data_IF_206352573565
#
_entry.id   IF_206352573565
#
_cell.length_a   1.000
_cell.length_b   1.000
_cell.length_c   1.000
_cell.angle_alpha   90.00
_cell.angle_beta   90.00
_cell.angle_gamma   90.00
#
_symmetry.space_group_name_H-M   'P 1'
#
loop_
_entity.id
_entity.type
_entity.pdbx_description
1 polymer ?
#
# COMPACT_ATOMS: atom_id res chain seq x y z
N UNK A 1 -2.40 23.76 21.60
CA UNK A 1 -2.12 22.42 20.48
C UNK A 1 -1.39 21.46 21.15
N UNK A 2 -1.81 20.16 21.26
CA UNK A 2 -0.77 19.22 21.58
C UNK A 2 -0.98 18.04 20.03
N UNK A 3 0.19 17.98 19.62
CA UNK A 3 0.47 17.00 18.51
C UNK A 3 1.91 16.01 18.73
N UNK A 4 1.79 15.30 18.24
CA UNK A 4 2.44 13.97 18.32
C UNK A 4 2.97 13.63 16.62
N UNK A 5 4.34 13.90 16.55
CA UNK A 5 4.50 13.94 14.69
C UNK A 5 5.60 12.46 14.60
N UNK A 6 5.52 11.70 14.06
CA UNK A 6 6.73 10.48 13.72
C UNK A 6 7.03 10.53 12.58
N UNK A 7 8.44 10.58 12.05
CA UNK A 7 9.00 10.84 10.57
C UNK A 7 10.09 10.03 10.20
N UNK A 8 10.46 10.03 9.42
CA UNK A 8 12.17 9.99 8.66
C UNK A 8 12.42 10.87 8.43
N UNK A 9 13.89 11.21 7.72
CA UNK A 9 14.58 12.38 7.20
C UNK A 9 13.73 12.90 6.43
N UNK A 10 13.01 11.65 5.52
CA UNK A 10 12.66 12.34 4.27
C UNK A 10 11.12 12.73 4.23
N UNK A 11 10.52 12.30 4.99
CA UNK A 11 8.50 12.24 5.77
C UNK A 11 8.16 12.57 6.74
N UNK A 12 7.14 12.40 6.97
CA UNK A 12 5.98 11.62 8.10
C UNK A 12 5.24 10.64 7.80
N UNK A 13 5.28 9.57 8.95
CA UNK A 13 4.55 8.19 8.69
C UNK A 13 3.23 8.79 9.45
N UNK A 14 3.36 9.50 10.73
CA UNK A 14 2.36 9.18 11.76
C UNK A 14 2.18 10.61 12.00
N UNK A 15 0.52 10.91 12.16
CA UNK A 15 0.37 12.29 13.60
C UNK A 15 -1.27 12.41 13.93
N UNK A 16 -0.66 12.33 15.67
CA UNK A 16 -1.77 12.06 16.56
C UNK A 16 -1.75 13.52 17.03
N UNK A 17 -3.10 13.80 17.43
CA UNK A 17 -3.63 15.70 17.83
C UNK A 17 -5.19 15.30 18.16
N UNK A 18 -4.27 16.69 19.30
CA UNK A 18 -5.75 17.24 20.06
C UNK A 18 -5.34 18.74 19.89
N UNK A 19 -6.53 19.59 19.45
CA UNK A 19 -6.48 21.00 19.44
C UNK A 19 -7.69 21.57 20.18
N UNK A 20 -7.84 22.69 20.33
CA UNK A 20 -9.38 23.81 20.42
C UNK A 20 -9.18 24.63 19.56
N UNK A 21 -10.52 24.13 18.39
CA UNK A 21 -10.50 25.04 16.86
C UNK A 21 -9.30 26.18 16.67
N UNK A 22 -8.50 25.39 16.78
CA UNK A 22 -7.10 26.12 15.43
C UNK A 22 -7.24 26.03 14.25
N UNK A 23 -6.88 26.79 13.57
CA UNK A 23 -6.78 26.88 12.13
C UNK A 23 -5.89 25.94 11.43
N UNK A 24 -6.77 25.57 10.61
CA UNK A 24 -5.72 24.43 9.56
C UNK A 24 -4.12 24.93 9.45
N UNK A 25 -4.05 26.12 9.01
CA UNK A 25 -2.51 26.43 8.97
C UNK A 25 -1.92 26.35 10.41
N UNK A 26 -1.99 26.77 11.62
CA UNK A 26 -1.51 26.64 12.70
C UNK A 26 -0.97 24.97 12.45
N UNK A 27 -1.97 23.85 12.29
CA UNK A 27 -1.09 22.67 12.06
C UNK A 27 -0.44 22.15 11.70
N UNK A 28 -0.58 22.50 10.49
CA UNK A 28 0.30 22.42 9.33
C UNK A 28 1.92 23.33 9.69
N UNK A 29 1.70 23.97 10.29
CA UNK A 29 3.19 24.46 10.62
C UNK A 29 3.83 24.29 11.76
N UNK A 30 2.54 23.35 12.54
CA UNK A 30 3.23 22.95 13.87
C UNK A 30 4.15 21.37 13.53
N UNK A 31 3.11 20.92 12.13
CA UNK A 31 4.05 19.64 11.71
C UNK A 31 5.33 20.12 11.07
N UNK A 32 5.49 20.71 10.04
CA UNK A 32 6.46 21.00 9.93
C UNK A 32 7.75 21.38 10.88
N UNK A 33 7.17 22.28 11.83
CA UNK A 33 8.22 22.81 12.60
C UNK A 33 8.56 21.08 13.83
N UNK A 34 7.85 20.27 13.61
CA UNK A 34 8.37 18.94 14.16
C UNK A 34 9.25 17.97 13.48
N UNK A 35 8.42 18.06 12.22
CA UNK A 35 10.09 17.32 11.08
C UNK A 35 11.35 17.87 11.24
N UNK A 36 11.22 19.34 11.24
CA UNK A 36 12.56 20.10 11.59
C UNK A 36 13.46 19.18 12.90
N UNK A 37 12.43 19.32 13.71
CA UNK A 37 13.65 18.64 15.64
C UNK A 37 13.55 17.34 14.60
N UNK A 38 12.82 16.13 14.51
CA UNK A 38 12.76 15.01 14.23
C UNK A 38 13.85 14.91 13.45
N UNK A 39 14.60 15.43 12.15
CA UNK A 39 15.43 15.51 11.22
C UNK A 39 16.90 15.14 12.08
N UNK A 40 17.08 16.47 13.21
CA UNK A 40 18.03 16.62 14.19
C UNK A 40 18.42 15.41 15.07
N UNK A 41 17.11 14.73 15.47
CA UNK A 41 17.17 13.40 16.18
C UNK A 41 17.40 12.14 15.00
N UNK A 42 16.98 12.03 14.13
CA UNK A 42 17.68 10.89 12.87
C UNK A 42 18.86 10.72 12.39
N UNK A 43 19.28 12.06 12.45
CA UNK A 43 20.58 12.57 12.59
C UNK A 43 21.79 12.14 14.07
N UNK A 44 20.81 12.49 15.30
CA UNK A 44 21.58 12.01 16.42
C UNK A 44 21.82 10.56 16.40
N UNK A 45 20.84 9.41 16.10
CA UNK A 45 20.75 8.07 15.78
C UNK A 45 21.73 7.88 15.36
N UNK A 46 21.46 8.13 13.83
CA UNK A 46 22.47 7.85 12.25
C UNK A 46 24.46 7.64 13.49
N UNK A 47 24.39 9.15 13.81
CA UNK A 47 25.71 9.31 14.25
C UNK A 47 26.36 8.16 15.50
N UNK A 48 25.18 7.63 16.68
CA UNK A 48 25.43 6.90 17.43
C UNK A 48 25.58 5.58 16.59
N UNK A 49 24.57 5.45 15.49
CA UNK A 49 25.21 3.82 14.81
C UNK A 49 26.53 3.58 14.45
N UNK A 50 26.91 4.91 13.91
CA UNK A 50 28.25 5.04 13.03
C UNK A 50 29.41 4.63 14.44
N UNK A 51 29.30 4.95 15.67
CA UNK A 51 30.23 5.05 16.58
C UNK A 51 30.04 3.71 17.09
N UNK A 52 28.46 3.17 17.78
CA UNK A 52 28.79 1.71 18.19
C UNK A 52 27.27 1.15 18.04
N UNK A 53 26.83 0.95 16.51
CA UNK A 53 25.68 0.02 15.76
C UNK A 53 26.01 -0.79 15.87
N UNK A 54 25.75 -1.92 15.71
CA UNK A 54 25.72 -3.48 15.08
C UNK A 54 25.41 -3.48 13.59
N UNK A 55 26.20 -4.37 13.04
CA UNK A 55 26.16 -5.02 11.93
C UNK A 55 24.91 -4.87 11.51
N UNK A 56 24.25 -3.86 10.04
CA UNK A 56 22.60 -4.80 9.36
C UNK A 56 22.43 -5.81 9.02
N UNK A 57 21.65 -6.40 9.34
CA UNK A 57 21.50 -7.86 8.55
C UNK A 57 21.13 -7.90 6.98
N UNK A 58 22.06 -8.80 6.32
CA UNK A 58 21.69 -8.72 5.02
C UNK A 58 20.29 -9.46 4.99
N UNK A 59 19.37 -8.56 4.06
CA UNK A 59 18.07 -9.22 3.64
C UNK A 59 17.93 -8.99 2.37
N UNK A 60 17.82 -10.48 1.61
CA UNK A 60 17.28 -10.93 -0.01
C UNK A 60 16.23 -9.75 -0.45
N UNK A 61 16.26 -9.37 -1.61
CA UNK A 61 15.46 -8.46 -2.17
C UNK A 61 14.35 -9.49 -2.87
N UNK A 62 13.33 -9.50 -2.62
CA UNK A 62 12.37 -10.34 -2.32
C UNK A 62 11.92 -9.86 -4.05
N UNK A 63 12.42 -10.59 -5.10
CA UNK A 63 11.89 -11.21 -6.48
C UNK A 63 10.70 -11.00 -7.12
N UNK A 64 10.67 -9.96 -7.90
CA UNK A 64 9.48 -10.03 -8.36
C UNK A 64 8.82 -10.51 -10.06
N UNK A 65 8.20 -11.45 -10.52
CA UNK A 65 8.22 -12.44 -11.15
C UNK A 65 7.43 -11.38 -12.21
N UNK A 66 7.53 -10.80 -13.40
CA UNK A 66 6.78 -9.67 -14.24
C UNK A 66 6.18 -10.66 -14.90
N UNK A 67 7.35 -11.68 -15.35
CA UNK A 67 6.07 -12.67 -16.35
C UNK A 67 4.95 -13.46 -16.35
N UNK A 68 4.60 -13.62 -14.96
CA UNK A 68 3.69 -14.31 -13.87
C UNK A 68 2.35 -13.00 -14.07
N UNK A 69 2.98 -11.70 -13.59
CA UNK A 69 2.19 -10.73 -12.90
C UNK A 69 1.16 -10.42 -14.65
N UNK A 70 2.35 -10.30 -15.34
CA UNK A 70 1.86 -9.69 -16.83
C UNK A 70 0.76 -10.79 -17.62
N UNK A 71 0.96 -12.25 -17.37
CA UNK A 71 -0.11 -13.53 -17.85
C UNK A 71 -1.43 -13.41 -17.02
N UNK A 72 -0.83 -12.97 -15.67
CA UNK A 72 -2.07 -12.94 -14.51
C UNK A 72 -2.77 -11.86 -15.17
N UNK A 73 -2.41 -10.44 -15.09
CA UNK A 73 -2.85 -9.59 -15.51
C UNK A 73 -4.07 -9.51 -17.27
N UNK A 74 -2.84 -10.40 -18.41
CA UNK A 74 -3.53 -11.08 -19.45
C UNK A 74 -5.12 -11.66 -19.68
N UNK A 75 -5.02 -12.30 -18.02
CA UNK A 75 -5.86 -13.22 -17.87
C UNK A 75 -7.05 -12.90 -17.06
N UNK A 76 -6.95 -12.19 -16.04
CA UNK A 76 -8.11 -11.88 -15.34
C UNK A 76 -8.43 -10.17 -15.22
N UNK A 77 -7.35 -9.55 -16.01
CA UNK A 77 -7.02 -8.06 -15.58
C UNK A 77 -8.61 -7.07 -15.90
N UNK A 78 -9.64 -7.42 -16.98
CA UNK A 78 -10.01 -6.65 -17.20
C UNK A 78 -11.67 -7.02 -16.08
N UNK A 79 -11.65 -8.61 -15.99
CA UNK A 79 -12.83 -8.85 -15.25
C UNK A 79 -12.87 -8.57 -13.67
N UNK A 80 -11.56 -8.46 -13.62
CA UNK A 80 -11.07 -7.77 -11.94
C UNK A 80 -11.28 -6.56 -12.20
N UNK A 81 -10.78 -5.43 -13.01
CA UNK A 81 -11.63 -3.96 -13.20
C UNK A 81 -12.59 -3.61 -13.11
N UNK A 82 -13.53 -5.10 -13.01
CA UNK A 82 -14.83 -4.77 -13.72
C UNK A 82 -15.60 -4.90 -12.17
N UNK A 83 -15.03 -6.27 -11.97
CA UNK A 83 -15.68 -6.59 -10.52
C UNK A 83 -15.53 -5.63 -9.01
N UNK A 84 -13.84 -4.68 -9.28
CA UNK A 84 -13.68 -3.73 -8.76
C UNK A 84 -14.52 -2.41 -8.47
N UNK A 85 -15.79 -2.07 -9.89
CA UNK A 85 -16.38 -1.17 -9.68
C UNK A 85 -17.78 -1.39 -9.23
N UNK A 86 -17.53 -0.59 -7.49
CA UNK A 86 -18.18 -0.89 -6.63
C UNK A 86 -19.90 0.52 -6.44
N UNK A 87 -19.94 0.65 -7.75
CA UNK A 87 -20.93 1.76 -8.30
C UNK A 87 -21.58 0.35 -9.00
N UNK A 88 -20.85 -0.28 -9.90
CA UNK A 88 -21.82 -1.31 -10.80
C UNK A 88 -22.12 -2.26 -9.71
N UNK A 89 -21.59 -2.72 -8.82
CA UNK A 89 -21.70 -3.60 -8.13
C UNK A 89 -21.74 -3.28 -6.91
N UNK A 90 -22.41 -3.42 -5.84
CA UNK A 90 -22.97 -3.09 -4.21
C UNK A 90 -21.65 -4.52 -3.75
N UNK A 91 -21.15 -3.32 -3.06
CA UNK A 91 -19.77 -3.87 -2.23
C UNK A 91 -19.88 -5.08 -1.93
N UNK A 92 -20.69 -5.58 -1.13
CA UNK A 92 -20.92 -7.35 -0.88
C UNK A 92 -20.82 -7.98 -2.08
N UNK A 93 -21.52 -7.74 -3.23
CA UNK A 93 -21.19 -8.57 -4.37
C UNK A 93 -19.83 -8.29 -5.38
N UNK A 94 -19.64 -7.23 -5.30
CA UNK A 94 -18.13 -6.67 -5.85
C UNK A 94 -17.16 -7.83 -5.13
N UNK A 95 -17.21 -7.80 -3.49
CA UNK A 95 -16.49 -8.76 -2.65
C UNK A 95 -16.41 -10.26 -3.14
N UNK A 96 -17.40 -10.57 -3.61
CA UNK A 96 -17.95 -12.25 -4.24
C UNK A 96 -17.27 -12.56 -5.34
N UNK A 97 -17.78 -11.53 -6.22
CA UNK A 97 -17.06 -11.73 -7.39
C UNK A 97 -15.39 -11.86 -7.54
N UNK A 98 -15.09 -10.93 -6.94
CA UNK A 98 -13.27 -10.64 -6.84
C UNK A 98 -12.74 -11.79 -5.90
N UNK A 99 -13.61 -12.08 -5.16
CA UNK A 99 -13.34 -13.82 -4.40
C UNK A 99 -13.56 -14.88 -5.49
N UNK A 100 -14.77 -14.70 -6.22
CA UNK A 100 -14.91 -16.07 -7.15
C UNK A 100 -13.65 -16.28 -8.00
N UNK A 101 -13.23 -14.50 -9.01
CA UNK A 101 -12.02 -14.83 -9.70
C UNK A 101 -11.37 -15.12 -9.12
N UNK A 102 -10.65 -15.15 -7.99
CA UNK A 102 -9.38 -15.83 -7.51
C UNK A 102 -9.88 -17.02 -6.74
N UNK A 103 -10.70 -17.65 -6.32
CA UNK A 103 -11.07 -19.09 -6.46
C UNK A 103 -10.97 -20.03 -7.79
N UNK A 104 -11.11 -19.22 -8.61
CA UNK A 104 -11.37 -19.91 -10.51
C UNK A 104 -9.43 -20.25 -10.62
N UNK A 105 -8.66 -19.11 -10.06
CA UNK A 105 -7.24 -19.18 -10.36
C UNK A 105 -6.94 -19.80 -9.30
N UNK A 106 -7.24 -20.20 -8.09
CA UNK A 106 -6.61 -21.44 -7.09
C UNK A 106 -7.48 -23.00 -7.50
N UNK A 107 -8.36 -23.01 -8.07
CA UNK A 107 -8.81 -24.35 -8.85
C UNK A 107 -8.01 -24.56 -10.11
N UNK A 108 -7.46 -23.33 -10.49
CA UNK A 108 -6.56 -24.14 -12.20
C UNK A 108 -5.06 -24.15 -11.88
N UNK A 109 -4.53 -24.25 -10.46
CA UNK A 109 -3.57 -24.58 -10.14
C UNK A 109 -3.08 -25.81 -10.11
N UNK A 110 -1.46 -26.56 -10.58
CA UNK A 110 -1.52 -27.53 -10.78
C UNK A 110 -1.17 -28.04 -9.25
N UNK A 111 -1.84 -29.07 -8.91
CA UNK A 111 -2.04 -29.85 -7.49
C UNK A 111 -0.21 -30.12 -6.84
N UNK A 112 0.32 -30.33 -7.54
CA UNK A 112 1.70 -30.84 -7.09
C UNK A 112 2.75 -29.62 -6.99
N UNK A 113 2.30 -28.39 -7.15
CA UNK A 113 3.43 -27.38 -6.47
C UNK A 113 2.73 -26.56 -5.19
N UNK A 114 2.79 -27.07 -4.26
CA UNK A 114 2.71 -26.27 -3.05
C UNK A 114 2.73 -24.42 -2.68
N UNK A 115 3.75 -24.09 -3.54
CA UNK A 115 4.80 -22.48 -3.24
C UNK A 115 3.39 -21.70 -4.20
N UNK A 116 2.74 -22.72 -5.66
CA UNK A 116 2.17 -21.90 -6.22
C UNK A 116 0.84 -21.04 -5.94
N UNK A 117 -0.02 -21.55 -4.62
CA UNK A 117 -1.08 -20.97 -4.09
C UNK A 117 -0.40 -19.24 -3.55
N UNK A 118 1.00 -19.75 -2.80
CA UNK A 118 1.36 -18.58 -2.16
C UNK A 118 1.76 -17.38 -3.12
N UNK A 119 2.27 -18.06 -4.24
CA UNK A 119 2.76 -17.07 -5.69
C UNK A 119 0.96 -16.33 -5.91
N UNK A 120 0.36 -17.07 -6.47
CA UNK A 120 -1.02 -16.62 -6.92
C UNK A 120 -1.24 -15.26 -5.96
N UNK A 121 -1.74 -15.80 -4.71
CA UNK A 121 -1.75 -14.61 -3.93
C UNK A 121 -1.10 -13.49 -3.47
N UNK A 122 0.09 -13.43 -3.77
CA UNK A 122 1.01 -12.32 -3.61
C UNK A 122 0.62 -11.68 -4.83
N UNK A 123 1.00 -12.57 -6.11
CA UNK A 123 0.30 -11.53 -7.32
C UNK A 123 -1.26 -11.05 -7.80
N UNK A 124 -2.03 -11.16 -7.45
CA UNK A 124 -3.48 -11.46 -7.27
C UNK A 124 -3.59 -10.28 -6.45
N UNK A 125 -3.22 -10.61 -5.22
CA UNK A 125 -3.79 -8.81 -4.37
C UNK A 125 -2.87 -7.91 -4.82
N UNK A 126 -1.51 -7.80 -5.17
CA UNK A 126 -0.63 -6.74 -5.82
C UNK A 126 -1.21 -6.25 -7.52
N UNK A 127 -2.18 -7.46 -7.81
CA UNK A 127 -2.67 -6.77 -9.53
C UNK A 127 -4.00 -5.77 -9.04
N UNK A 128 -4.57 -6.58 -8.19
CA UNK A 128 -5.79 -5.84 -7.24
C UNK A 128 -5.77 -4.37 -6.92
N UNK A 129 -4.40 -4.01 -6.05
CA UNK A 129 -4.05 -2.69 -6.15
C UNK A 129 -3.74 -2.19 -6.72
N UNK A 130 -2.75 -2.92 -7.75
CA UNK A 130 -2.48 -1.62 -8.97
C UNK A 130 -3.58 -1.23 -9.96
N UNK A 131 -4.28 -2.26 -9.86
CA UNK A 131 -5.94 -1.71 -11.03
C UNK A 131 -6.31 -0.42 -10.14
N UNK A 132 -6.36 -0.83 -8.62
CA UNK A 132 -6.86 0.23 -8.15
C UNK A 132 -6.54 1.20 -8.22
N UNK A 133 -5.21 1.45 -8.03
CA UNK A 133 -4.58 2.69 -8.11
C UNK A 133 -4.27 3.67 -9.22
N UNK A 134 -4.50 2.36 -10.44
CA UNK A 134 -4.30 3.15 -11.63
C UNK A 134 -5.69 3.77 -12.13
N UNK A 135 -6.74 3.02 -11.53
CA UNK A 135 -8.28 3.96 -11.83
C UNK A 135 -8.15 5.39 -10.92
N UNK A 136 -7.58 5.68 -9.74
CA UNK A 136 -7.87 6.72 -8.92
C UNK A 136 -6.77 7.37 -9.78
N UNK A 137 -5.50 7.21 -9.82
CA UNK A 137 -4.13 8.38 -10.02
C UNK A 137 -4.55 8.46 -11.87
N UNK A 138 -5.05 7.48 -12.62
CA UNK A 138 -4.93 7.82 -14.32
C UNK A 138 -6.15 8.07 -14.81
N UNK A 139 -6.92 7.30 -14.00
CA UNK A 139 -8.60 7.39 -14.85
C UNK A 139 -9.39 8.53 -13.98
N UNK A 140 -8.70 9.09 -12.82
CA UNK A 140 -9.32 9.74 -12.06
C UNK A 140 -10.77 9.39 -11.43
N UNK A 141 -11.05 8.47 -11.49
CA UNK A 141 -12.20 7.39 -10.92
C UNK A 141 -12.19 6.49 -10.27
N UNK A 142 -12.60 7.18 -8.92
CA UNK A 142 -12.33 5.98 -7.60
C UNK A 142 -13.72 4.92 -8.22
N UNK A 143 -14.01 3.67 -7.34
CA UNK A 143 -15.17 2.56 -7.61
C UNK A 143 -16.11 2.71 -7.65
N UNK A 144 -16.38 3.81 -6.31
CA UNK A 144 -17.75 4.06 -6.42
C UNK A 144 -18.17 5.63 -6.55
N UNK A 145 -17.50 5.73 -7.67
CA UNK A 145 -17.72 6.88 -8.99
C UNK A 145 -17.94 8.40 -8.00
N UNK A 146 -17.45 8.45 -6.87
CA UNK A 146 -17.54 9.73 -5.95
C UNK A 146 -16.07 10.15 -6.36
N UNK A 147 -16.15 11.76 -5.98
CA UNK A 147 -15.21 12.69 -6.42
C UNK A 147 -13.81 12.65 -5.20
#
# INVERSE_FOLDING_TARGET
MSITVVGTPDGIVMIESGAKQVSEDSVVDAIEFAHTEIKKICAGITELVAKAGKPKREVKSVEFDQAYYDQLYAKVGDRLKDALDTHKHPKFESYALVKQIKDELKAALPADDATAPAKLLKYYESLRENIFRDQVTKDRVRPDRRQ
#
